data_IF_026933087015
#
_entry.id   IF_026933087015
#
_cell.length_a   1.000
_cell.length_b   1.000
_cell.length_c   1.000
_cell.angle_alpha   90.00
_cell.angle_beta   90.00
_cell.angle_gamma   90.00
#
_symmetry.space_group_name_H-M   'P 1'
#
loop_
_entity.id
_entity.type
_entity.pdbx_description
1 polymer ?
#
# COMPACT_ATOMS: atom_id res chain seq x y z
N UNK A 1 -4.93 6.70 21.33
CA UNK A 1 -4.70 6.18 19.61
C UNK A 1 -3.35 6.31 19.61
N UNK A 2 -2.99 5.11 18.47
CA UNK A 2 -1.53 5.19 18.25
C UNK A 2 -2.04 6.47 16.47
N UNK A 3 -1.02 6.72 17.01
CA UNK A 3 -0.08 8.07 15.65
C UNK A 3 0.90 7.30 15.48
N UNK A 4 0.92 7.20 13.81
CA UNK A 4 2.18 6.55 12.84
C UNK A 4 2.73 7.05 11.75
N UNK A 5 3.72 7.14 11.03
CA UNK A 5 3.95 7.62 10.21
C UNK A 5 3.67 6.78 8.92
N UNK A 6 2.61 7.02 7.75
CA UNK A 6 2.79 6.10 6.70
C UNK A 6 3.79 6.12 5.75
N UNK A 7 4.48 5.02 5.87
CA UNK A 7 5.29 4.34 4.79
C UNK A 7 5.89 3.02 4.98
N UNK A 8 7.05 2.53 4.01
CA UNK A 8 7.20 0.84 3.90
C UNK A 8 8.43 1.20 4.97
N UNK A 9 8.53 0.05 5.86
CA UNK A 9 9.61 0.27 6.49
C UNK A 9 10.05 -1.66 6.59
N UNK A 10 10.53 -1.76 7.11
CA UNK A 10 11.30 -3.30 8.03
C UNK A 10 12.14 -3.40 8.78
N UNK A 11 12.91 -4.19 9.36
CA UNK A 11 13.67 -4.01 10.95
C UNK A 11 14.99 -3.33 10.23
N UNK A 12 15.72 -3.26 9.32
CA UNK A 12 16.90 -2.82 9.06
C UNK A 12 16.69 -1.40 7.63
N UNK A 13 15.81 -1.58 6.85
CA UNK A 13 15.42 -0.66 5.78
C UNK A 13 16.53 -0.54 4.96
N UNK A 14 17.36 -1.84 4.72
CA UNK A 14 18.81 -1.63 3.54
C UNK A 14 18.18 -1.34 2.26
N UNK A 15 17.32 -1.52 1.64
CA UNK A 15 16.68 -0.42 0.74
C UNK A 15 15.69 0.01 0.99
N UNK A 16 14.76 1.21 0.63
CA UNK A 16 13.98 2.22 0.21
C UNK A 16 13.65 2.83 -0.72
N UNK A 17 12.14 2.82 -0.81
CA UNK A 17 11.67 3.50 -2.28
C UNK A 17 10.55 3.93 -2.55
N UNK A 18 10.12 3.68 -3.52
CA UNK A 18 8.69 4.78 -4.12
C UNK A 18 7.99 3.30 -5.05
N UNK A 19 6.30 2.63 -4.58
CA UNK A 19 5.81 2.28 -5.40
C UNK A 19 4.78 2.93 -6.14
N UNK A 20 4.74 2.66 -7.22
CA UNK A 20 3.13 3.08 -8.07
C UNK A 20 2.64 2.06 -8.65
N UNK A 21 0.98 2.29 -8.68
CA UNK A 21 -0.11 1.49 -9.30
C UNK A 21 -0.85 1.99 -9.80
N UNK A 22 -1.46 1.45 -10.97
CA UNK A 22 -2.65 2.47 -12.17
C UNK A 22 -3.94 1.38 -11.45
N UNK A 23 -4.90 1.73 -10.99
CA UNK A 23 -6.63 1.57 -10.69
C UNK A 23 -7.06 0.35 -12.08
N UNK A 24 -7.42 -0.63 -10.85
CA UNK A 24 -7.83 -1.91 -12.47
C UNK A 24 -9.66 -1.14 -12.77
N UNK A 25 -9.86 -1.20 -13.43
CA UNK A 25 -11.33 -0.70 -14.16
C UNK A 25 -11.91 -1.99 -13.37
N UNK A 26 -12.11 -2.94 -13.32
CA UNK A 26 -13.09 -4.09 -13.11
C UNK A 26 -12.60 -4.95 -11.75
N UNK A 27 -11.52 -4.49 -11.44
CA UNK A 27 -11.19 -6.00 -10.24
C UNK A 27 -9.84 -5.10 -9.39
N UNK A 28 -10.54 -3.86 -9.06
CA UNK A 28 -9.40 -2.78 -8.14
C UNK A 28 -9.70 -3.69 -6.25
N UNK A 29 -8.82 -3.21 -5.64
CA UNK A 29 -8.99 -3.53 -4.09
C UNK A 29 -10.25 -3.05 -3.98
N UNK A 30 -10.99 -2.07 -4.49
CA UNK A 30 -11.85 -1.82 -3.20
C UNK A 30 -13.09 -2.42 -3.18
N UNK A 31 -13.20 -2.74 -4.64
CA UNK A 31 -14.15 -4.07 -5.20
C UNK A 31 -14.22 -5.72 -4.66
N UNK A 32 -12.72 -6.06 -4.01
CA UNK A 32 -12.33 -6.76 -3.48
C UNK A 32 -12.63 -6.61 -1.62
N UNK A 33 -12.41 -5.78 -1.02
CA UNK A 33 -13.03 -5.03 0.23
C UNK A 33 -14.59 -5.13 0.17
N UNK A 34 -14.99 -4.73 -0.63
CA UNK A 34 -17.18 -4.17 -1.20
C UNK A 34 -17.46 -6.24 -0.81
N UNK A 35 -16.30 -7.03 -2.38
CA UNK A 35 -17.05 -8.27 -1.79
C UNK A 35 -16.76 -9.24 -0.73
N UNK A 36 -15.81 -8.52 0.37
CA UNK A 36 -15.38 -9.31 1.46
C UNK A 36 -16.12 -8.93 3.07
N UNK A 37 -17.31 -7.77 2.50
CA UNK A 37 -17.65 -6.96 3.36
C UNK A 37 -16.66 -6.36 4.15
N UNK A 38 -15.34 -5.94 4.08
CA UNK A 38 -14.42 -4.89 4.40
C UNK A 38 -14.27 -4.21 4.68
N UNK A 39 -15.36 -3.06 3.25
CA UNK A 39 -15.06 -1.93 3.69
C UNK A 39 -16.67 -1.59 3.83
N UNK A 40 -17.09 -0.59 4.96
CA UNK A 40 -18.44 0.14 5.00
C UNK A 40 -19.01 1.03 4.19
N UNK A 41 -20.18 1.26 4.43
CA UNK A 41 -20.86 2.77 3.37
C UNK A 41 -20.02 4.09 4.22
N UNK A 42 -19.74 4.47 3.02
CA UNK A 42 -19.09 6.25 3.49
C UNK A 42 -17.86 6.06 3.33
N UNK A 43 -17.06 4.78 3.61
CA UNK A 43 -15.70 4.37 3.70
C UNK A 43 -14.61 5.05 2.25
N UNK A 44 -13.54 5.50 2.61
CA UNK A 44 -12.65 5.99 1.80
C UNK A 44 -11.72 5.19 0.93
N UNK A 45 -10.73 4.39 0.98
CA UNK A 45 -9.38 3.97 0.74
C UNK A 45 -8.33 4.64 0.59
N UNK A 46 -7.59 5.05 1.73
CA UNK A 46 -6.38 5.72 1.40
C UNK A 46 -4.88 5.60 1.10
N UNK A 47 -4.70 4.14 1.55
CA UNK A 47 -3.64 3.63 1.78
C UNK A 47 -3.89 2.34 1.97
N UNK A 48 -2.44 1.10 1.34
CA UNK A 48 -2.06 -0.18 1.11
C UNK A 48 -1.03 -0.26 1.68
N UNK A 49 -0.58 -1.07 2.49
CA UNK A 49 0.64 -1.85 2.91
C UNK A 49 0.79 -3.39 2.64
N UNK A 50 1.79 -3.61 1.73
CA UNK A 50 2.04 -5.41 1.63
C UNK A 50 3.00 -5.15 1.96
N UNK A 51 3.00 -6.44 3.42
CA UNK A 51 4.19 -7.04 3.91
C UNK A 51 3.73 -8.32 3.67
N UNK A 52 5.40 -9.08 2.93
CA UNK A 52 6.00 -10.36 2.66
C UNK A 52 7.15 -10.59 3.52
N UNK A 53 6.76 -11.77 4.40
CA UNK A 53 7.99 -12.51 5.48
C UNK A 53 8.65 -13.10 4.76
N UNK A 54 9.62 -13.72 4.84
CA UNK A 54 10.56 -15.16 4.85
C UNK A 54 10.64 -15.68 5.88
N UNK A 55 9.62 -17.18 5.63
CA UNK A 55 9.77 -18.35 6.99
C UNK A 55 11.65 -18.92 6.79
N UNK A 56 12.08 -18.71 7.94
CA UNK A 56 13.69 -18.87 7.98
C UNK A 56 13.94 -20.24 7.51
N UNK A 57 13.55 -21.23 6.85
CA UNK A 57 13.81 -22.62 6.48
C UNK A 57 13.11 -22.66 5.32
N UNK A 58 12.68 -21.92 4.37
CA UNK A 58 12.38 -22.14 2.59
C UNK A 58 12.29 -20.62 2.23
N UNK A 59 12.94 -19.73 1.63
CA UNK A 59 12.61 -18.84 0.76
C UNK A 59 11.13 -18.64 0.09
N UNK A 60 9.83 -18.83 0.54
CA UNK A 60 9.31 -18.39 -0.36
C UNK A 60 8.12 -17.95 0.17
N UNK A 61 7.78 -17.25 -0.06
CA UNK A 61 6.52 -15.96 0.07
C UNK A 61 5.41 -16.32 -0.98
N UNK A 62 4.38 -17.35 -0.22
CA UNK A 62 3.09 -17.34 -0.86
C UNK A 62 2.11 -16.53 -0.96
N UNK A 63 2.22 -15.87 0.44
CA UNK A 63 1.52 -15.23 0.46
C UNK A 63 1.77 -13.42 1.55
N UNK A 64 0.98 -13.04 1.41
CA UNK A 64 1.17 -11.28 1.73
C UNK A 64 0.26 -10.96 3.02
N UNK A 65 0.67 -9.85 3.77
CA UNK A 65 0.09 -9.70 4.88
C UNK A 65 -0.50 -8.18 4.16
N UNK A 66 -1.66 -7.80 4.78
CA UNK A 66 -2.28 -6.63 3.96
C UNK A 66 -2.91 -5.74 4.56
N UNK A 67 -2.58 -4.73 4.65
CA UNK A 67 -2.77 -3.72 5.67
C UNK A 67 -3.37 -2.51 4.82
N UNK A 68 -5.00 -2.43 5.02
CA UNK A 68 -5.87 -1.58 3.84
C UNK A 68 -5.85 0.02 5.25
N UNK A 69 -5.93 1.13 4.67
CA UNK A 69 -6.22 2.05 5.40
C UNK A 69 -7.41 3.04 5.16
N UNK A 70 -8.81 3.29 5.32
CA UNK A 70 -10.15 3.45 5.42
C UNK A 70 -10.27 4.50 6.22
N UNK A 71 -11.04 5.75 5.63
CA UNK A 71 -11.17 6.55 6.36
C UNK A 71 -12.74 6.85 5.95
N UNK A 72 -13.49 7.74 6.95
CA UNK A 72 -14.65 8.27 6.58
C UNK A 72 -15.02 9.62 5.74
N UNK A 73 -14.01 9.91 5.40
CA UNK A 73 -14.39 11.13 4.65
C UNK A 73 -14.77 10.20 2.98
N UNK A 74 -15.75 10.99 2.65
CA UNK A 74 -16.25 10.12 1.60
C UNK A 74 -15.83 10.79 0.09
N UNK A 75 -15.45 10.22 -0.94
CA UNK A 75 -14.66 11.35 -2.32
C UNK A 75 -13.86 11.89 -1.81
N UNK A 76 -12.80 11.64 -3.02
CA UNK A 76 -11.46 12.49 -3.38
C UNK A 76 -11.65 13.85 -2.86
N UNK A 77 -12.03 14.30 -2.42
CA UNK A 77 -11.82 16.02 -2.41
C UNK A 77 -12.10 16.52 -0.84
N UNK A 78 -13.06 15.39 -0.54
CA UNK A 78 -13.10 15.89 1.51
C UNK A 78 -12.03 15.04 1.86
N UNK A 79 -11.61 14.26 1.30
CA UNK A 79 -10.62 13.42 1.74
C UNK A 79 -8.63 14.43 1.59
N UNK A 80 -8.57 14.84 0.70
CA UNK A 80 -7.65 16.37 0.05
C UNK A 80 -7.71 17.27 1.30
N UNK A 81 -9.19 17.68 1.67
CA UNK A 81 -9.10 18.73 2.56
C UNK A 81 -8.88 18.60 4.25
N UNK A 82 -8.88 16.96 4.03
CA UNK A 82 -8.46 16.66 5.72
C UNK A 82 -7.49 16.55 5.68
N UNK A 83 -6.29 16.03 4.43
CA UNK A 83 -4.83 15.40 4.65
C UNK A 83 -4.17 17.02 4.38
N UNK A 84 -4.93 18.19 3.87
CA UNK A 84 -4.58 19.52 3.67
C UNK A 84 -4.51 20.25 5.22
N UNK A 85 -5.27 19.68 5.99
CA UNK A 85 -5.76 20.22 7.29
C UNK A 85 -4.64 20.62 7.93
N UNK A 86 -3.44 19.63 7.56
CA UNK A 86 -2.06 19.06 8.62
C UNK A 86 -2.49 18.24 10.01
N UNK A 87 -4.09 18.39 10.49
CA UNK A 87 -3.85 17.15 11.36
C UNK A 87 -4.11 15.48 10.83
N UNK A 88 -3.57 14.83 12.19
CA UNK A 88 -3.38 13.54 11.50
C UNK A 88 -4.72 12.67 10.79
N UNK A 89 -5.06 12.08 9.66
CA UNK A 89 -5.59 11.54 8.97
C UNK A 89 -6.29 10.04 9.96
N UNK A 90 -7.71 10.32 10.36
CA UNK A 90 -8.30 9.68 11.07
C UNK A 90 -9.04 7.96 10.16
N UNK A 91 -8.06 6.96 10.28
CA UNK A 91 -8.38 6.01 9.63
C UNK A 91 -8.46 4.48 10.22
N UNK A 92 -9.36 3.86 9.54
CA UNK A 92 -9.78 2.42 10.36
C UNK A 92 -8.74 1.55 9.15
N UNK A 93 -7.88 0.31 10.45
CA UNK A 93 -7.34 -0.48 9.73
C UNK A 93 -7.92 -1.75 9.69
N UNK A 94 -7.53 -2.45 8.41
CA UNK A 94 -7.96 -3.41 7.98
C UNK A 94 -7.32 -4.80 7.70
N UNK A 95 -6.68 -5.50 8.05
CA UNK A 95 -5.65 -6.34 7.93
C UNK A 95 -6.53 -7.50 7.55
N UNK A 96 -5.57 -8.15 6.11
CA UNK A 96 -5.64 -9.71 6.03
C UNK A 96 -4.87 -10.18 5.12
N UNK A 97 -4.83 -11.72 4.95
CA UNK A 97 -3.66 -12.27 4.51
C UNK A 97 -4.30 -12.61 3.20
N UNK A 98 -4.01 -12.29 1.74
CA UNK A 98 -4.01 -13.11 0.75
C UNK A 98 -2.55 -13.65 -0.31
N UNK A 99 -2.32 -14.22 -1.36
CA UNK A 99 -1.62 -14.76 -2.23
C UNK A 99 -0.64 -13.44 -3.21
N UNK A 100 0.36 -13.28 -3.03
CA UNK A 100 1.28 -12.55 -3.05
C UNK A 100 0.70 -12.14 -4.88
N UNK A 101 0.28 -13.17 -6.01
CA UNK A 101 0.01 -13.49 -6.64
C UNK A 101 -1.36 -12.79 -7.09
N UNK A 102 -2.09 -12.72 -6.70
CA UNK A 102 -3.52 -12.39 -6.32
C UNK A 102 -3.56 -10.65 -6.11
N UNK A 103 -2.53 -10.17 -5.21
CA UNK A 103 -2.15 -9.15 -4.45
C UNK A 103 -1.44 -8.35 -5.84
N UNK A 104 -0.86 -8.96 -7.05
CA UNK A 104 -0.81 -8.07 -7.68
C UNK A 104 -1.77 -8.23 -9.16
N UNK A 105 -2.75 -8.72 -9.00
CA UNK A 105 -4.22 -8.75 -9.81
C UNK A 105 -4.79 -7.34 -9.74
N UNK A 106 -4.78 -7.14 -8.58
CA UNK A 106 -5.56 -5.88 -7.88
C UNK A 106 -5.36 -4.75 -8.57
N UNK A 107 -4.46 -4.57 -9.29
CA UNK A 107 -3.32 -3.50 -10.32
C UNK A 107 -3.48 -4.09 -11.49
N UNK A 108 -4.21 -2.26 -12.64
CA UNK A 108 -3.24 -2.88 -13.96
C UNK A 108 -2.27 -2.63 -14.41
N UNK A 109 -1.53 -2.39 -13.31
CA UNK A 109 0.12 -2.26 -13.31
C UNK A 109 0.48 -1.85 -11.42
N UNK A 110 1.83 -2.27 -11.56
CA UNK A 110 2.07 -1.71 -10.48
C UNK A 110 4.28 -2.13 -10.22
N UNK A 111 4.36 -1.16 -9.81
CA UNK A 111 6.03 -1.11 -9.94
C UNK A 111 6.48 -1.08 -8.45
N UNK A 112 7.40 -1.20 -7.62
CA UNK A 112 8.21 -0.89 -7.01
C UNK A 112 9.96 -0.35 -7.46
N UNK A 113 10.71 0.81 -7.17
CA UNK A 113 11.71 1.10 -7.19
C UNK A 113 12.64 1.38 -5.84
N UNK A 114 13.30 0.56 -5.76
CA UNK A 114 13.88 0.51 -4.23
C UNK A 114 15.52 0.71 -4.86
N UNK A 115 16.30 1.28 -3.91
CA UNK A 115 18.04 1.51 -3.73
C UNK A 115 18.46 1.62 -2.37
N UNK A 116 19.66 1.39 -2.50
CA UNK A 116 20.38 0.91 -1.26
C UNK A 116 20.17 2.33 -0.23
N UNK A 117 19.26 2.03 0.84
CA UNK A 117 19.01 3.33 1.38
C UNK A 117 18.55 4.78 0.64
N UNK A 118 17.81 4.21 0.08
CA UNK A 118 17.21 5.42 -0.73
C UNK A 118 18.03 6.12 -2.09
N UNK A 119 19.23 5.62 -2.06
CA UNK A 119 20.43 6.39 -2.97
C UNK A 119 20.36 7.53 -3.96
N UNK A 120 19.30 6.84 -4.55
CA UNK A 120 19.36 6.92 -6.17
C UNK A 120 17.66 7.02 -6.35
N UNK A 121 16.73 7.10 -5.53
CA UNK A 121 15.17 7.87 -5.56
C UNK A 121 14.78 8.87 -5.78
N UNK A 122 14.05 9.14 -6.89
CA UNK A 122 14.06 10.72 -7.75
C UNK A 122 15.57 11.04 -8.37
N UNK A 123 16.17 9.88 -8.63
CA UNK A 123 17.55 10.73 -9.42
C UNK A 123 17.46 10.75 -10.85
N UNK A 124 18.26 11.02 -11.87
CA UNK A 124 18.48 10.75 -12.90
C UNK A 124 19.65 9.88 -12.85
N UNK A 125 19.81 8.55 -13.75
CA UNK A 125 20.42 7.67 -13.75
C UNK A 125 20.34 7.32 -15.66
N UNK A 126 21.79 7.42 -15.78
CA UNK A 126 22.13 6.67 -17.13
C UNK A 126 22.90 5.40 -17.38
N UNK A 127 22.37 4.55 -18.26
CA UNK A 127 22.92 3.09 -18.65
C UNK A 127 24.22 3.46 -19.53
N UNK A 128 25.25 2.49 -18.99
CA UNK A 128 26.44 2.00 -19.93
C UNK A 128 25.86 1.30 -21.22
N UNK A 129 26.12 1.65 -22.11
CA UNK A 129 25.87 0.81 -23.48
C UNK A 129 26.45 -0.21 -23.79
#
# INVERSE_FOLDING_TARGET
>A
MEQDNFHANVQYDDFTGTAAADHHDTKDISKYLSAKGLINEGEFLVGIEAYATELMSTPKVTDVDVTVLLTKYEGHDNVQAAVDSGEPLKVRRVKFEMPLTDFFTLFKRFKISISSHGMINNRDISFDS
#
